data_IF_645596374599
#
_entry.id   IF_645596374599
#
_cell.length_a   1.000
_cell.length_b   1.000
_cell.length_c   1.000
_cell.angle_alpha   90.00
_cell.angle_beta   90.00
_cell.angle_gamma   90.00
#
_symmetry.space_group_name_H-M   'P 1'
#
loop_
_entity.id
_entity.type
_entity.pdbx_description
1 polymer ?
#
# COMPACT_ATOMS: atom_id res chain seq x y z
N UNK A 1 -45.35 16.96 -15.33
CA UNK A 1 -45.56 15.70 -15.86
C UNK A 1 -46.00 14.53 -14.53
N UNK A 2 -46.97 14.28 -14.41
CA UNK A 2 -47.47 13.22 -13.55
C UNK A 2 -46.99 12.06 -13.72
N UNK A 3 -46.33 11.37 -12.56
CA UNK A 3 -46.05 9.89 -12.44
C UNK A 3 -47.26 8.97 -11.79
N UNK A 4 -47.35 8.05 -12.62
CA UNK A 4 -48.28 7.14 -12.58
C UNK A 4 -47.64 5.91 -10.76
N UNK A 5 -48.72 6.06 -10.07
CA UNK A 5 -48.78 5.46 -8.92
C UNK A 5 -49.15 4.35 -8.73
N UNK A 6 -48.86 2.96 -9.46
CA UNK A 6 -49.06 1.57 -9.49
C UNK A 6 -48.05 0.81 -9.73
N UNK A 7 -47.08 0.81 -8.53
CA UNK A 7 -45.84 -0.29 -8.29
C UNK A 7 -46.38 -0.55 -6.85
N UNK A 8 -46.92 -1.87 -6.72
CA UNK A 8 -47.67 -2.58 -5.58
C UNK A 8 -46.05 -3.26 -5.24
N UNK A 9 -45.16 -2.72 -4.63
CA UNK A 9 -44.06 -3.29 -3.65
C UNK A 9 -43.51 -2.66 -3.54
N UNK A 10 -43.76 -2.72 -1.64
CA UNK A 10 -43.12 -1.48 -0.53
C UNK A 10 -42.02 -2.05 -0.50
N UNK A 11 -40.90 -1.36 -0.75
CA UNK A 11 -39.73 -0.47 -0.27
C UNK A 11 -40.00 1.55 -0.39
N UNK A 12 -39.97 1.68 0.70
CA UNK A 12 -40.27 3.09 1.13
C UNK A 12 -38.90 3.77 0.75
N UNK A 13 -39.21 5.26 -0.27
CA UNK A 13 -37.60 5.75 -0.29
C UNK A 13 -37.37 6.48 0.85
N UNK A 14 -36.56 5.96 1.33
CA UNK A 14 -36.01 6.39 2.46
C UNK A 14 -34.98 7.76 2.31
N UNK A 15 -34.89 8.76 2.38
CA UNK A 15 -34.07 9.91 1.94
C UNK A 15 -32.55 9.80 3.40
N UNK A 16 -32.32 8.87 3.53
CA UNK A 16 -31.11 8.58 3.84
C UNK A 16 -30.27 8.80 3.71
N UNK A 17 -28.94 9.95 3.80
CA UNK A 17 -27.60 9.78 3.30
C UNK A 17 -27.17 8.71 3.19
N UNK A 18 -26.82 8.87 1.40
CA UNK A 18 -26.47 7.80 0.22
C UNK A 18 -24.82 7.86 1.12
N UNK A 19 -24.12 7.89 1.57
CA UNK A 19 -22.78 7.25 1.86
C UNK A 19 -22.50 6.36 0.69
N UNK A 20 -21.34 6.86 0.22
CA UNK A 20 -20.99 5.80 -0.81
C UNK A 20 -20.65 5.09 -0.48
N UNK A 21 -20.36 3.21 -1.07
CA UNK A 21 -19.51 2.24 -0.71
C UNK A 21 -18.23 2.65 -0.46
N UNK A 22 -17.94 1.84 1.07
CA UNK A 22 -16.63 1.75 0.77
C UNK A 22 -15.45 1.41 -0.73
N UNK A 23 -15.01 2.60 -0.86
CA UNK A 23 -14.23 2.26 -2.10
C UNK A 23 -12.62 2.77 -1.31
N UNK A 24 -11.95 1.49 -1.84
CA UNK A 24 -10.61 1.95 -2.10
C UNK A 24 -9.61 2.71 -2.87
N UNK A 25 -9.58 3.86 -2.64
CA UNK A 25 -8.72 4.81 -3.45
C UNK A 25 -7.68 4.89 -4.06
N UNK A 26 -6.99 4.10 -3.10
CA UNK A 26 -5.14 3.84 -3.62
C UNK A 26 -4.93 3.73 -4.77
N UNK A 27 -5.62 2.31 -5.06
CA UNK A 27 -5.88 2.05 -6.82
C UNK A 27 -5.31 2.03 -8.20
N UNK A 28 -6.07 3.48 -7.67
CA UNK A 28 -6.56 4.79 -8.33
C UNK A 28 -5.33 6.08 -8.19
N UNK A 29 -4.92 5.83 -7.37
CA UNK A 29 -4.11 7.25 -7.01
C UNK A 29 -2.48 7.22 -7.67
N UNK A 30 -2.45 8.45 -7.63
CA UNK A 30 -0.86 8.37 -7.91
C UNK A 30 0.03 8.29 -6.48
N UNK A 31 0.78 6.95 -6.42
CA UNK A 31 1.97 7.29 -5.23
C UNK A 31 2.82 7.53 -5.39
N UNK A 32 4.03 8.27 -4.78
CA UNK A 32 5.87 8.24 -4.68
C UNK A 32 6.20 7.89 -3.47
N UNK A 33 7.77 7.40 -3.57
CA UNK A 33 8.61 7.73 -2.33
C UNK A 33 9.73 8.33 -2.87
N UNK A 34 10.47 8.81 -1.43
CA UNK A 34 11.74 9.42 -1.91
C UNK A 34 13.19 8.28 -2.27
N UNK A 35 12.92 7.46 -1.46
CA UNK A 35 13.77 6.45 -1.89
C UNK A 35 12.96 5.08 -2.29
N UNK A 36 13.27 4.10 -2.96
CA UNK A 36 12.80 2.37 -3.01
C UNK A 36 13.89 1.82 -2.79
N UNK A 37 14.03 0.55 -2.34
CA UNK A 37 14.96 0.11 -2.24
C UNK A 37 15.65 -0.93 -3.71
N UNK A 38 16.47 -1.05 -3.48
CA UNK A 38 17.37 -1.64 -4.77
C UNK A 38 17.42 -0.53 -6.04
N UNK A 39 16.97 0.34 -5.99
CA UNK A 39 17.72 1.70 -7.51
C UNK A 39 19.15 1.68 -7.01
N UNK A 40 20.11 1.40 -6.37
CA UNK A 40 21.51 2.29 -6.39
C UNK A 40 22.16 0.89 -6.89
N UNK A 41 21.45 -0.70 -6.73
CA UNK A 41 22.15 -1.85 -6.88
C UNK A 41 21.21 -2.82 -5.95
N UNK A 42 21.66 -3.83 -6.16
CA UNK A 42 21.09 -4.89 -4.96
C UNK A 42 21.31 -4.84 -3.70
N UNK A 43 20.42 -5.10 -2.77
CA UNK A 43 21.16 -4.77 -1.90
C UNK A 43 20.29 -6.49 -0.17
N UNK A 44 20.89 -6.30 0.20
CA UNK A 44 20.30 -7.17 1.42
C UNK A 44 19.62 -6.73 1.95
N UNK A 45 18.45 -7.44 2.92
CA UNK A 45 17.20 -7.49 3.94
C UNK A 45 17.36 -8.53 5.00
N UNK A 46 17.04 -8.35 5.76
CA UNK A 46 16.76 -9.52 6.90
C UNK A 46 15.75 -9.24 7.35
N UNK A 47 14.18 -9.80 7.29
CA UNK A 47 12.54 -10.14 8.09
C UNK A 47 13.15 -10.20 9.52
N UNK A 48 12.79 -9.26 10.46
CA UNK A 48 13.24 -9.93 11.91
C UNK A 48 11.87 -10.94 12.26
N UNK A 49 12.46 -11.67 12.52
CA UNK A 49 11.69 -12.79 13.18
C UNK A 49 11.63 -12.57 15.29
N UNK A 50 10.30 -12.46 15.31
CA UNK A 50 10.36 -12.43 16.93
C UNK A 50 11.51 -13.31 17.67
N UNK A 51 11.54 -12.79 18.71
CA UNK A 51 13.20 -14.01 19.69
C UNK A 51 12.57 -15.19 19.83
N UNK A 52 12.38 -15.93 19.03
CA UNK A 52 11.88 -17.42 19.39
C UNK A 52 13.46 -18.10 19.06
N UNK A 53 13.75 -18.61 20.12
CA UNK A 53 14.81 -19.81 19.84
C UNK A 53 14.85 -20.43 19.07
N UNK A 54 16.43 -19.94 18.51
CA UNK A 54 16.84 -20.44 17.26
C UNK A 54 16.15 -20.92 15.84
N UNK A 55 15.66 -19.76 14.78
CA UNK A 55 15.24 -19.86 13.86
C UNK A 55 16.26 -18.77 12.97
N UNK A 56 16.94 -19.30 12.00
CA UNK A 56 17.81 -18.17 11.05
C UNK A 56 17.05 -16.95 10.24
N UNK A 57 18.01 -16.20 10.34
CA UNK A 57 17.14 -14.86 9.84
C UNK A 57 17.27 -15.04 8.43
N UNK A 58 15.53 -14.76 7.94
CA UNK A 58 15.12 -15.17 7.17
C UNK A 58 15.36 -13.19 5.88
N UNK A 59 16.98 -14.05 5.46
CA UNK A 59 17.11 -12.92 4.46
C UNK A 59 16.86 -12.60 2.95
N UNK A 60 16.87 -11.97 2.69
CA UNK A 60 16.68 -11.72 0.65
C UNK A 60 17.23 -10.64 0.40
N UNK A 61 17.53 -10.30 -1.19
CA UNK A 61 17.75 -9.29 -2.16
C UNK A 61 16.84 -8.46 -2.47
N UNK A 62 16.77 -7.43 -2.49
CA UNK A 62 16.16 -6.22 -3.25
C UNK A 62 16.76 -5.68 -4.20
N UNK A 63 16.60 -5.77 -5.35
CA UNK A 63 16.84 -4.77 -6.49
C UNK A 63 15.86 -4.59 -7.56
N UNK A 64 15.90 -3.68 -7.62
CA UNK A 64 14.66 -2.81 -8.89
C UNK A 64 14.57 -3.18 -10.37
N UNK A 65 15.88 -2.99 -10.42
CA UNK A 65 16.37 -4.04 -12.37
C UNK A 65 16.47 -5.90 -12.20
N UNK A 66 16.09 -6.85 -11.22
CA UNK A 66 16.33 -7.68 -11.05
C UNK A 66 15.34 -8.00 -11.92
N UNK A 67 15.52 -9.38 -12.98
CA UNK A 67 15.04 -9.99 -13.42
C UNK A 67 13.58 -11.22 -12.83
N UNK A 68 14.05 -11.45 -11.42
CA UNK A 68 12.58 -11.77 -10.51
C UNK A 68 12.03 -10.94 -9.82
N UNK A 69 10.70 -10.84 -10.47
CA UNK A 69 9.77 -10.25 -9.45
C UNK A 69 9.93 -10.18 -8.25
N UNK A 70 10.24 -11.46 -7.83
CA UNK A 70 10.20 -11.50 -6.19
C UNK A 70 11.23 -10.88 -5.13
N UNK A 71 12.57 -10.10 -5.96
CA UNK A 71 13.47 -9.25 -5.25
C UNK A 71 12.83 -8.16 -5.73
N UNK A 72 11.90 -7.40 -6.73
CA UNK A 72 11.29 -6.04 -6.58
C UNK A 72 10.14 -5.64 -5.74
N UNK A 73 10.56 -4.39 -4.95
CA UNK A 73 9.41 -4.03 -3.93
C UNK A 73 9.13 -3.01 -4.52
N UNK A 74 8.59 -2.50 -5.31
CA UNK A 74 8.31 -0.67 -5.82
C UNK A 74 7.40 -0.47 -5.29
N UNK A 75 7.47 1.15 -5.61
CA UNK A 75 6.03 2.04 -4.03
C UNK A 75 4.70 0.91 -5.17
N UNK A 76 4.35 1.20 -5.96
CA UNK A 76 3.43 0.73 -6.90
C UNK A 76 2.75 -0.75 -6.18
N UNK A 77 3.69 -1.32 -5.46
CA UNK A 77 3.34 -2.38 -4.66
C UNK A 77 2.26 -2.13 -3.80
N UNK A 78 2.70 -0.94 -3.00
CA UNK A 78 1.66 -0.36 -1.71
C UNK A 78 0.30 0.01 -2.05
N UNK A 79 -0.37 0.07 -3.64
CA UNK A 79 -1.24 0.57 -3.95
C UNK A 79 -2.09 -0.58 -4.89
N UNK A 80 -1.19 -1.43 -5.62
CA UNK A 80 -2.13 -2.61 -6.73
C UNK A 80 -2.87 -3.27 -6.21
N UNK A 81 -3.56 -3.31 -4.92
CA UNK A 81 -3.91 -4.49 -4.07
C UNK A 81 -3.77 -6.12 -4.53
N UNK A 82 -2.57 -6.68 -4.17
CA UNK A 82 -1.94 -7.71 -4.18
C UNK A 82 -1.57 -7.91 -2.60
N UNK A 83 -0.70 -9.02 -2.55
CA UNK A 83 0.42 -8.82 -1.28
C UNK A 83 1.84 -8.57 -1.62
N UNK A 84 2.15 -8.37 -2.38
CA UNK A 84 3.39 -7.70 -2.51
C UNK A 84 3.52 -6.30 -1.81
N UNK A 85 4.91 -5.86 -1.40
CA UNK A 85 4.69 -4.45 -0.52
C UNK A 85 6.07 -3.66 -1.67
N UNK A 86 6.16 -2.81 -0.89
CA UNK A 86 7.09 -1.25 -1.13
C UNK A 86 7.79 -1.94 0.19
N UNK A 87 9.07 -1.45 -0.14
CA UNK A 87 10.35 -1.23 0.76
C UNK A 87 11.53 -0.41 0.36
N UNK A 88 11.71 0.40 1.56
CA UNK A 88 12.68 1.35 1.73
C UNK A 88 14.04 0.79 1.97
N UNK A 89 14.98 1.43 1.32
CA UNK A 89 16.41 1.44 1.33
C UNK A 89 16.80 0.96 3.16
N UNK A 90 18.30 0.14 2.85
CA UNK A 90 18.06 -0.24 4.15
C UNK A 90 18.94 0.85 4.50
N UNK A 91 19.48 0.51 6.04
CA UNK A 91 20.44 1.65 7.31
C UNK A 91 21.64 1.25 6.70
N UNK A 92 22.06 0.26 5.87
CA UNK A 92 23.58 0.17 5.55
C UNK A 92 23.80 0.93 4.64
N UNK A 93 22.61 1.33 3.59
CA UNK A 93 23.12 2.28 2.51
C UNK A 93 23.57 3.97 3.04
N UNK A 94 23.03 3.96 4.50
CA UNK A 94 23.82 5.22 4.74
C UNK A 94 22.18 5.78 5.98
N UNK A 95 22.48 6.99 6.43
CA UNK A 95 21.71 7.53 7.43
C UNK A 95 20.70 8.24 6.77
N UNK A 96 21.07 8.68 5.73
CA UNK A 96 19.85 9.32 4.60
C UNK A 96 18.55 8.44 4.77
N UNK A 97 18.69 7.15 5.16
CA UNK A 97 17.46 6.31 5.19
C UNK A 97 16.79 6.32 5.94
N UNK A 98 17.42 7.19 7.28
CA UNK A 98 16.31 6.68 9.01
C UNK A 98 14.97 7.74 8.73
N UNK A 99 14.79 8.16 7.69
CA UNK A 99 13.46 8.71 7.35
C UNK A 99 13.87 8.62 5.56
N UNK A 100 12.15 7.95 5.51
CA UNK A 100 11.34 8.20 4.05
C UNK A 100 10.26 8.89 4.00
N UNK A 101 9.72 9.42 3.01
CA UNK A 101 8.78 10.18 2.54
C UNK A 101 8.06 9.54 1.24
N UNK A 102 6.92 9.00 2.28
CA UNK A 102 5.67 8.46 0.85
C UNK A 102 4.54 9.39 0.66
N UNK A 103 4.46 10.11 -0.74
CA UNK A 103 3.23 10.77 -1.36
C UNK A 103 2.52 10.03 -1.65
N UNK A 104 0.82 9.98 -1.16
CA UNK A 104 -0.39 9.29 -2.05
C UNK A 104 -1.39 10.78 -2.33
N UNK A 105 -1.15 11.10 -3.60
CA UNK A 105 -2.36 11.92 -4.57
C UNK A 105 -3.48 11.03 -4.70
N UNK A 106 -4.45 10.94 -3.86
CA UNK A 106 -6.22 10.73 -4.22
C UNK A 106 -6.75 11.49 -4.99
N UNK A 107 -6.70 12.10 -5.18
CA UNK A 107 -7.42 13.26 -6.13
C UNK A 107 -8.38 13.54 -5.43
N UNK A 108 -8.87 13.67 -4.35
CA UNK A 108 -10.26 14.01 -3.38
C UNK A 108 -10.07 14.68 -2.23
N UNK A 109 -11.18 15.49 -2.23
CA UNK A 109 -11.26 16.73 -1.28
C UNK A 109 -11.65 15.59 0.60
N UNK A 110 -12.15 15.04 0.03
CA UNK A 110 -12.77 14.30 1.63
C UNK A 110 -12.21 12.47 1.25
N UNK A 111 -11.52 12.06 2.42
CA UNK A 111 -11.35 11.40 2.79
C UNK A 111 -11.37 10.52 4.89
N UNK A 112 -12.54 9.61 4.99
CA UNK A 112 -13.10 8.89 5.93
C UNK A 112 -12.02 8.42 6.94
N UNK A 113 -11.16 7.68 6.24
CA UNK A 113 -10.17 6.97 6.96
C UNK A 113 -9.11 6.50 5.74
N UNK A 114 -7.64 6.66 6.53
CA UNK A 114 -6.58 5.87 6.05
C UNK A 114 -5.92 4.86 6.83
N UNK A 115 -5.24 3.63 6.25
CA UNK A 115 -5.13 2.48 6.61
C UNK A 115 -3.33 2.20 6.08
N UNK A 116 -2.62 2.18 6.88
CA UNK A 116 -1.28 1.27 6.67
C UNK A 116 -0.77 -0.15 6.93
N UNK A 117 -0.16 -0.60 6.30
CA UNK A 117 0.22 -1.90 6.68
C UNK A 117 1.64 -1.68 6.53
N UNK A 118 2.10 -2.08 7.67
CA UNK A 118 4.07 -2.15 7.94
C UNK A 118 4.45 -3.18 8.31
N UNK A 119 5.75 -3.41 7.39
CA UNK A 119 5.88 -4.86 7.23
C UNK A 119 7.62 -4.31 8.02
N UNK A 120 8.46 -4.46 9.04
CA UNK A 120 9.57 -4.17 9.29
C UNK A 120 10.77 -5.06 9.19
N UNK A 121 11.82 -4.66 8.48
CA UNK A 121 12.85 -5.70 7.94
C UNK A 121 14.11 -4.50 8.71
N UNK A 122 15.28 -5.71 9.18
CA UNK A 122 16.11 -5.18 9.52
C UNK A 122 17.42 -5.04 8.56
#
# INVERSE_FOLDING_TARGET
PYYNLNNKDGHFDQLRGVFPPTLNLASTSDITANATCGQEGPEEFCKMVEHVVMREPQCGVCDSRSPDDKKRHDITNAIDGTPNWWQSPTLQNGKKFEWVTITLDLKQVKIHFFKFSFLFFK
#
